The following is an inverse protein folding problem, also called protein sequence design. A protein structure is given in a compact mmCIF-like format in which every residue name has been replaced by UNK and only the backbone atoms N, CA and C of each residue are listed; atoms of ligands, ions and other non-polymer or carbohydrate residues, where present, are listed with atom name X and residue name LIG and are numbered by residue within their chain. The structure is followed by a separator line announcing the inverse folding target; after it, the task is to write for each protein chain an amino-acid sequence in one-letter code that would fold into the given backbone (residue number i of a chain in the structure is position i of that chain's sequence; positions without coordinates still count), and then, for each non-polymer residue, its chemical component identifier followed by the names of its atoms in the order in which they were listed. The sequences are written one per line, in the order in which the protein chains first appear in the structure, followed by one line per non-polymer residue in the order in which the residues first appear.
data_IF_874809750794
#
_entry.id   IF_874809750794
#
_cell.length_a   1.000
_cell.length_b   1.000
_cell.length_c   1.000
_cell.angle_alpha   90.00
_cell.angle_beta   90.00
_cell.angle_gamma   90.00
#
_symmetry.space_group_name_H-M   'P 1'
#
loop_
_entity.id
_entity.type
_entity.pdbx_description
1 polymer ?
#
# COMPACT_ATOMS: atom_id res chain seq x y z
N UNK A 1 3.06 30.87 -22.89
CA UNK A 1 3.95 31.10 -21.70
C UNK A 1 3.80 30.55 -20.38
N UNK A 2 2.42 31.19 -20.18
CA UNK A 2 2.38 29.95 -18.82
C UNK A 2 2.63 28.39 -18.81
N UNK A 3 2.28 27.59 -20.06
CA UNK A 3 2.50 25.76 -20.29
C UNK A 3 3.84 25.94 -20.12
N UNK A 4 5.07 26.71 -20.38
CA UNK A 4 6.32 26.61 -20.79
C UNK A 4 7.09 26.68 -19.09
N UNK A 5 6.75 27.57 -18.44
CA UNK A 5 6.95 28.04 -16.94
C UNK A 5 6.36 26.63 -15.79
N UNK A 6 4.93 26.01 -16.61
CA UNK A 6 4.72 24.80 -15.45
C UNK A 6 5.78 23.96 -15.89
N UNK A 7 6.24 23.63 -17.23
CA UNK A 7 7.19 22.25 -17.16
C UNK A 7 7.93 22.61 -16.86
N UNK A 8 8.75 23.73 -16.58
CA UNK A 8 10.06 24.11 -15.78
C UNK A 8 10.13 23.90 -14.25
N UNK A 9 8.75 23.73 -13.74
CA UNK A 9 8.64 24.14 -12.11
C UNK A 9 8.50 22.40 -12.27
N UNK A 10 7.61 21.93 -13.01
CA UNK A 10 7.45 19.98 -12.29
C UNK A 10 8.78 19.09 -13.04
N UNK A 11 9.84 19.97 -13.39
CA UNK A 11 11.08 19.08 -13.79
C UNK A 11 11.93 18.86 -12.26
N UNK A 12 12.10 18.21 -12.00
CA UNK A 12 12.71 17.75 -11.13
C UNK A 12 14.15 18.10 -10.73
N UNK A 13 14.71 18.37 -11.39
CA UNK A 13 15.82 18.97 -11.46
C UNK A 13 15.89 20.73 -11.75
N UNK A 14 15.40 20.92 -12.72
CA UNK A 14 15.22 22.88 -12.71
C UNK A 14 14.36 23.00 -11.54
N UNK A 15 13.25 22.96 -11.03
CA UNK A 15 12.39 23.33 -9.75
C UNK A 15 13.35 23.41 -8.68
N UNK A 16 14.38 22.82 -8.48
CA UNK A 16 15.22 22.71 -7.59
C UNK A 16 16.33 23.69 -7.54
N UNK A 17 17.36 23.95 -8.86
CA UNK A 17 17.83 25.24 -8.74
C UNK A 17 17.14 26.29 -8.79
N UNK A 18 15.97 26.09 -9.81
CA UNK A 18 15.27 27.65 -9.48
C UNK A 18 14.88 28.08 -8.15
N UNK A 19 14.55 26.96 -7.33
CA UNK A 19 14.17 27.38 -5.23
C UNK A 19 15.28 27.83 -5.01
N UNK A 20 16.59 27.02 -5.41
CA UNK A 20 18.19 27.68 -4.99
C UNK A 20 18.46 28.95 -5.33
N UNK A 21 18.11 29.58 -6.31
CA UNK A 21 18.25 30.70 -7.01
C UNK A 21 17.57 31.46 -6.34
N UNK A 22 16.45 31.28 -6.21
CA UNK A 22 15.25 32.19 -5.20
C UNK A 22 15.93 32.18 -4.18
N UNK A 23 16.17 31.36 -3.15
CA UNK A 23 16.32 31.21 -2.25
C UNK A 23 17.81 32.79 -1.73
N UNK A 24 19.23 32.18 -2.86
CA UNK A 24 19.99 33.09 -2.75
C UNK A 24 20.00 34.14 -2.80
N UNK A 25 18.75 34.56 -3.89
CA UNK A 25 18.77 36.30 -4.00
C UNK A 25 17.63 36.91 -3.07
N UNK A 26 16.92 36.12 -2.10
CA UNK A 26 16.33 36.60 -0.92
C UNK A 26 17.46 36.89 0.04
N UNK A 27 18.75 35.81 0.54
CA UNK A 27 19.87 35.90 0.66
C UNK A 27 20.54 37.15 0.46
N UNK A 28 20.83 37.69 -0.82
CA UNK A 28 21.63 38.83 -1.43
C UNK A 28 20.71 40.91 -0.61
N UNK A 29 19.64 40.33 -1.17
CA UNK A 29 18.30 41.35 -0.56
C UNK A 29 18.55 41.48 0.35
N UNK A 30 18.20 40.41 1.68
CA UNK A 30 18.52 40.85 2.99
C UNK A 30 20.07 41.13 3.46
N UNK A 31 21.15 41.40 3.16
CA UNK A 31 22.21 41.22 3.39
C UNK A 31 22.44 42.93 2.80
N UNK A 32 21.78 43.51 1.61
CA UNK A 32 21.82 44.94 1.18
C UNK A 32 21.09 45.34 2.37
N UNK A 33 19.84 45.17 2.51
CA UNK A 33 18.71 45.80 3.66
C UNK A 33 20.04 46.17 5.19
N UNK A 34 20.68 45.19 5.18
CA UNK A 34 21.23 44.72 6.62
C UNK A 34 22.39 45.83 6.57
N UNK A 35 23.23 46.03 5.35
CA UNK A 35 24.25 47.02 4.73
C UNK A 35 23.51 48.28 4.57
N UNK A 36 22.81 48.87 4.47
CA UNK A 36 22.18 50.35 4.61
C UNK A 36 21.59 50.54 5.77
N UNK A 37 21.02 49.55 6.68
CA UNK A 37 20.67 49.77 8.13
C UNK A 37 21.87 49.66 9.04
N UNK A 38 23.03 49.29 9.02
CA UNK A 38 23.70 49.41 10.04
C UNK A 38 25.26 49.79 9.44
N UNK A 39 25.11 50.82 8.01
CA UNK A 39 26.29 51.01 7.18
C UNK A 39 27.73 50.71 7.42
N UNK A 40 27.80 48.72 7.21
CA UNK A 40 28.62 48.39 7.14
C UNK A 40 28.62 47.70 5.71
N UNK A 41 29.87 47.55 5.30
CA UNK A 41 29.94 47.28 3.74
C UNK A 41 28.73 46.07 3.63
N UNK A 42 28.68 45.53 2.22
CA UNK A 42 27.79 44.95 1.77
C UNK A 42 28.95 43.48 1.72
N UNK A 43 30.01 43.18 1.85
CA UNK A 43 31.12 42.14 1.78
C UNK A 43 31.10 41.71 3.35
N UNK A 44 30.96 42.77 4.16
CA UNK A 44 31.03 42.09 5.76
C UNK A 44 29.94 41.92 6.49
N UNK A 45 28.30 42.65 5.70
CA UNK A 45 27.29 42.01 6.01
C UNK A 45 26.90 40.12 5.58
N UNK A 46 27.52 40.13 4.12
CA UNK A 46 27.12 38.71 3.65
C UNK A 46 28.23 37.78 4.38
N UNK A 47 29.59 38.15 4.81
CA UNK A 47 30.20 37.23 5.66
C UNK A 47 29.92 37.14 7.37
N UNK A 48 29.06 38.26 7.72
CA UNK A 48 28.01 37.92 8.99
C UNK A 48 26.99 36.88 9.10
N UNK A 49 26.29 37.22 7.47
CA UNK A 49 25.20 35.87 7.43
C UNK A 49 25.72 34.53 7.43
N UNK A 50 26.76 34.10 6.80
CA UNK A 50 27.38 32.98 6.49
C UNK A 50 28.08 32.28 7.84
N UNK A 51 28.49 33.32 9.03
CA UNK A 51 28.85 32.96 10.54
C UNK A 51 28.13 33.38 11.17
N UNK A 52 26.43 33.49 11.08
CA UNK A 52 25.13 33.80 11.68
C UNK A 52 25.64 32.54 12.59
N UNK A 53 25.53 32.26 13.88
CA UNK A 53 25.64 31.26 15.09
C UNK A 53 23.89 30.83 14.84
N UNK A 54 23.57 29.75 14.28
CA UNK A 54 22.12 29.14 14.00
C UNK A 54 21.83 28.54 15.30
N UNK A 55 21.08 29.11 16.36
CA UNK A 55 20.62 28.83 17.29
C UNK A 55 19.74 27.55 17.09
N UNK A 56 20.33 25.97 18.10
CA UNK A 56 19.82 24.72 17.57
C UNK A 56 18.62 24.69 17.78
N UNK A 57 17.97 25.96 18.29
CA UNK A 57 16.21 25.39 18.48
C UNK A 57 15.43 25.56 17.58
N UNK A 58 15.99 26.77 16.17
CA UNK A 58 15.86 26.94 15.63
C UNK A 58 15.58 26.15 14.67
N UNK A 59 16.66 25.14 14.28
CA UNK A 59 16.53 23.74 13.53
C UNK A 59 15.33 22.96 13.77
N UNK A 60 15.22 22.82 15.27
CA UNK A 60 13.94 22.13 16.12
C UNK A 60 12.66 22.39 15.81
N UNK A 61 12.43 23.69 15.92
CA UNK A 61 11.07 24.30 15.47
C UNK A 61 11.23 24.27 14.20
N UNK A 62 11.88 24.00 12.96
CA UNK A 62 11.21 24.06 11.47
C UNK A 62 11.20 22.62 11.64
N UNK A 63 11.64 21.25 12.14
CA UNK A 63 11.41 20.44 12.10
C UNK A 63 10.08 19.76 12.18
N UNK A 64 9.76 20.41 13.47
CA UNK A 64 8.36 20.11 14.07
C UNK A 64 7.52 21.17 13.47
N UNK A 65 7.16 22.29 12.55
CA UNK A 65 6.31 22.44 11.70
C UNK A 65 6.61 21.67 10.66
N UNK A 66 7.58 21.05 9.88
CA UNK A 66 7.75 20.33 8.62
C UNK A 66 6.75 18.96 8.97
N UNK A 67 6.90 18.29 10.51
CA UNK A 67 6.49 17.16 10.45
C UNK A 67 4.73 17.21 10.84
N UNK A 68 4.67 18.54 11.25
CA UNK A 68 3.12 19.20 11.30
C UNK A 68 2.39 19.02 10.15
N UNK A 69 2.79 19.51 8.95
CA UNK A 69 2.40 19.71 7.75
C UNK A 69 2.33 18.50 7.09
N UNK A 70 3.20 18.12 7.06
CA UNK A 70 3.21 16.18 6.81
C UNK A 70 1.69 15.77 7.43
N UNK A 71 1.75 15.64 8.57
CA UNK A 71 0.81 14.79 9.50
C UNK A 71 -0.79 15.47 9.13
N UNK A 72 -1.30 16.83 9.02
CA UNK A 72 -2.11 17.61 8.36
C UNK A 72 -2.36 17.10 6.70
N UNK A 73 -1.37 16.98 6.15
CA UNK A 73 -1.36 16.69 4.72
C UNK A 73 -1.93 15.12 3.96
N UNK A 74 -1.68 14.08 5.08
CA UNK A 74 -2.30 13.04 5.24
C UNK A 74 -3.31 12.89 5.98
N UNK A 75 -4.36 13.55 6.76
CA UNK A 75 -5.12 13.29 7.36
C UNK A 75 -6.02 14.00 6.42
N UNK A 76 -5.69 15.43 5.89
CA UNK A 76 -6.47 15.76 4.34
C UNK A 76 -6.71 15.03 3.10
N UNK A 77 -5.57 14.04 3.11
CA UNK A 77 -6.00 12.99 1.99
C UNK A 77 -6.84 11.82 2.46
N UNK A 78 -6.82 11.88 3.40
CA UNK A 78 -7.69 10.36 4.29
C UNK A 78 -9.02 11.09 4.19
N UNK A 79 -9.58 12.02 4.29
CA UNK A 79 -11.04 12.61 4.93
C UNK A 79 -11.42 13.32 3.64
N UNK A 80 -10.96 13.21 2.15
CA UNK A 80 -12.06 13.24 0.94
C UNK A 80 -12.51 11.84 1.00
N UNK A 81 -13.88 12.09 1.15
CA UNK A 81 -15.15 10.98 1.14
C UNK A 81 -15.55 10.53 -0.26
N UNK A 82 -14.92 9.64 -0.69
CA UNK A 82 -15.60 8.84 -2.26
C UNK A 82 -16.71 9.15 -2.10
N UNK A 83 -17.38 9.97 -2.94
CA UNK A 83 -18.28 9.97 -3.54
C UNK A 83 -19.15 9.56 -5.05
N UNK A 84 -20.22 8.51 -4.70
CA UNK A 84 -20.52 8.03 -5.74
C UNK A 84 -21.65 8.57 -6.59
N UNK A 85 -21.19 8.81 -7.49
CA UNK A 85 -22.81 8.59 -8.99
C UNK A 85 -23.65 7.35 -8.60
N UNK A 86 -24.28 7.26 -9.86
CA UNK A 86 -25.21 6.31 -9.47
C UNK A 86 -24.52 4.91 -11.21
N UNK A 87 -23.48 5.58 -11.81
CA UNK A 87 -22.95 4.76 -12.53
C UNK A 87 -21.78 4.12 -11.87
N UNK A 88 -21.13 4.81 -11.62
CA UNK A 88 -19.88 4.42 -10.37
C UNK A 88 -20.09 3.41 -9.19
N UNK A 89 -21.29 3.61 -8.49
CA UNK A 89 -21.64 2.74 -7.85
C UNK A 89 -21.74 1.30 -8.42
N UNK A 90 -22.40 1.10 -9.30
CA UNK A 90 -22.97 -0.39 -10.36
C UNK A 90 -21.56 -0.75 -10.78
N UNK A 91 -20.67 -0.36 -11.54
CA UNK A 91 -19.56 -0.72 -11.52
C UNK A 91 -18.83 -1.16 -10.46
N UNK A 92 -18.39 -0.71 -8.77
CA UNK A 92 -17.81 -0.92 -7.88
C UNK A 92 -19.06 -2.39 -7.16
N UNK A 93 -20.06 -2.20 -6.90
CA UNK A 93 -21.04 -3.52 -6.65
C UNK A 93 -21.08 -4.74 -7.63
N UNK A 94 -20.69 -4.08 -8.83
CA UNK A 94 -20.17 -5.89 -9.61
C UNK A 94 -19.01 -6.59 -9.35
N UNK A 95 -17.60 -5.48 -9.25
CA UNK A 95 -16.47 -6.05 -9.12
C UNK A 95 -16.81 -7.03 -8.05
N UNK A 96 -17.27 -5.88 -6.52
CA UNK A 96 -17.24 -6.60 -5.23
C UNK A 96 -18.04 -8.34 -5.56
N UNK A 97 -19.31 -8.06 -6.16
CA UNK A 97 -20.04 -9.40 -6.28
C UNK A 97 -19.31 -9.98 -6.80
N UNK A 98 -18.43 -10.09 -7.98
CA UNK A 98 -17.67 -10.66 -9.05
C UNK A 98 -16.33 -11.59 -7.83
N UNK A 99 -16.01 -10.41 -7.05
CA UNK A 99 -14.99 -10.86 -6.35
C UNK A 99 -15.46 -11.84 -4.86
N UNK A 100 -16.62 -11.51 -4.63
CA UNK A 100 -17.18 -12.40 -3.52
C UNK A 100 -17.80 -13.82 -4.19
N UNK A 101 -18.74 -14.09 -5.11
CA UNK A 101 -19.22 -15.17 -5.97
C UNK A 101 -18.89 -15.89 -6.68
N UNK A 102 -17.28 -15.60 -7.22
CA UNK A 102 -17.14 -16.00 -8.24
C UNK A 102 -15.65 -16.63 -8.13
N UNK A 103 -14.64 -15.73 -7.45
CA UNK A 103 -13.45 -16.31 -6.79
C UNK A 103 -13.85 -16.61 -5.86
N UNK A 104 -14.40 -15.77 -5.00
CA UNK A 104 -13.95 -16.32 -3.33
C UNK A 104 -15.29 -16.73 -2.79
N UNK A 105 -15.97 -17.97 -3.06
CA UNK A 105 -16.93 -18.42 -3.18
C UNK A 105 -17.05 -18.96 -1.47
N UNK A 106 -18.41 -18.46 -1.05
CA UNK A 106 -18.86 -19.38 0.36
C UNK A 106 -17.89 -20.37 1.14
N UNK A 107 -17.97 -21.55 -0.10
CA UNK A 107 -17.46 -22.91 0.21
C UNK A 107 -15.90 -22.77 0.90
N UNK A 108 -15.42 -21.94 -0.63
CA UNK A 108 -13.85 -21.57 -0.77
C UNK A 108 -13.05 -20.80 0.63
N UNK A 109 -14.13 -19.74 1.17
CA UNK A 109 -13.78 -19.13 2.02
C UNK A 109 -13.79 -19.70 3.26
N UNK A 110 -14.64 -20.98 3.55
CA UNK A 110 -14.81 -21.81 4.51
C UNK A 110 -14.18 -22.82 4.78
N UNK A 111 -13.56 -23.05 3.52
CA UNK A 111 -12.37 -24.09 3.52
C UNK A 111 -10.78 -23.41 4.46
N UNK A 112 -10.72 -22.19 4.08
CA UNK A 112 -9.86 -20.92 4.55
C UNK A 112 -9.93 -20.94 6.13
N UNK A 113 -11.25 -20.41 6.57
CA UNK A 113 -11.61 -20.52 8.03
C UNK A 113 -11.27 -21.52 8.87
N UNK A 114 -11.67 -22.83 8.29
CA UNK A 114 -11.07 -24.25 8.72
C UNK A 114 -9.76 -24.48 8.57
N UNK A 115 -8.88 -24.01 8.11
CA UNK A 115 -7.40 -24.18 8.06
C UNK A 115 -7.19 -25.15 6.80
N UNK A 116 -8.10 -25.28 5.65
CA UNK A 116 -7.90 -26.50 4.92
C UNK A 116 -6.52 -27.16 4.65
N UNK A 117 -6.22 -25.80 4.01
CA UNK A 117 -5.47 -25.93 3.07
C UNK A 117 -3.91 -26.30 3.92
N UNK A 118 -3.66 -26.20 5.29
CA UNK A 118 -2.55 -26.80 5.92
C UNK A 118 -3.31 -27.91 6.65
N UNK A 119 -3.85 -28.31 7.03
CA UNK A 119 -4.72 -29.60 7.80
C UNK A 119 -5.26 -30.73 7.27
N UNK A 120 -5.74 -30.59 5.70
CA UNK A 120 -6.44 -31.51 5.06
C UNK A 120 -5.59 -31.57 3.59
N UNK A 121 -6.60 -33.00 3.29
CA UNK A 121 -6.30 -33.26 1.45
C UNK A 121 -7.23 -31.88 1.21
N UNK A 122 -7.04 -31.62 -0.16
CA UNK A 122 -8.05 -30.36 -0.57
C UNK A 122 -7.78 -30.98 -2.04
N UNK A 123 -8.80 -30.20 -2.90
CA UNK A 123 -9.10 -30.40 -4.26
C UNK A 123 -8.16 -29.07 -4.71
N UNK A 124 -7.34 -29.29 -5.88
CA UNK A 124 -6.46 -27.99 -5.94
C UNK A 124 -7.25 -26.84 -6.22
N UNK A 125 -8.51 -27.28 -7.59
CA UNK A 125 -8.86 -26.08 -8.07
C UNK A 125 -9.37 -25.07 -6.76
N UNK A 126 -9.17 -25.60 -5.91
CA UNK A 126 -10.05 -24.33 -4.62
C UNK A 126 -9.21 -23.45 -4.64
N UNK A 127 -7.64 -24.04 -4.32
CA UNK A 127 -6.98 -22.98 -4.01
C UNK A 127 -6.15 -22.52 -5.26
N UNK A 128 -6.52 -22.83 -6.53
CA UNK A 128 -6.07 -22.64 -7.76
C UNK A 128 -6.95 -20.95 -8.30
N UNK A 129 -8.13 -21.13 -7.68
CA UNK A 129 -9.27 -20.25 -8.48
C UNK A 129 -8.97 -19.10 -7.30
N UNK A 130 -9.10 -19.28 -6.28
CA UNK A 130 -8.39 -18.07 -5.00
C UNK A 130 -7.12 -17.38 -5.49
N UNK A 131 -6.12 -18.00 -6.29
CA UNK A 131 -4.70 -17.57 -6.43
C UNK A 131 -4.92 -16.77 -7.60
N UNK A 132 -6.03 -17.46 -8.51
CA UNK A 132 -6.12 -16.81 -10.07
C UNK A 132 -6.52 -15.12 -9.69
N UNK A 133 -7.18 -14.94 -8.52
CA UNK A 133 -8.01 -13.71 -8.56
C UNK A 133 -6.89 -12.99 -8.46
N UNK A 134 -4.99 -13.10 -8.03
CA UNK A 134 -3.88 -12.13 -8.32
C UNK A 134 -3.40 -11.88 -9.42
N UNK A 135 -3.85 -12.49 -10.40
CA UNK A 135 -3.44 -12.76 -11.63
C UNK A 135 -4.37 -11.82 -12.16
N UNK A 136 -5.90 -11.57 -12.10
CA UNK A 136 -7.13 -11.02 -13.11
C UNK A 136 -6.64 -9.90 -12.37
N UNK A 137 -6.20 -9.14 -11.05
CA UNK A 137 -5.96 -8.10 -10.46
C UNK A 137 -4.52 -7.00 -11.32
N UNK A 138 -4.10 -8.01 -12.37
CA UNK A 138 -3.23 -7.63 -13.28
C UNK A 138 -4.07 -6.33 -14.44
N UNK A 139 -5.37 -6.41 -14.37
CA UNK A 139 -6.48 -6.08 -15.42
C UNK A 139 -6.65 -5.03 -14.96
N UNK A 140 -6.65 -3.61 -16.20
CA UNK A 140 -6.97 -2.31 -15.70
C UNK A 140 -8.36 -1.86 -14.85
N UNK A 141 -8.97 -2.75 -15.27
CA UNK A 141 -10.61 -3.07 -15.03
C UNK A 141 -10.71 -3.17 -13.73
N UNK A 142 -10.05 -4.38 -13.23
CA UNK A 142 -10.34 -4.89 -12.33
C UNK A 142 -9.58 -3.74 -10.63
N UNK A 143 -10.25 -2.90 -10.82
CA UNK A 143 -10.21 -1.82 -9.82
C UNK A 143 -10.92 -1.05 -9.12
N UNK A 144 -11.50 -0.57 -7.86
CA UNK A 144 -12.72 -0.16 -7.34
C UNK A 144 -12.03 1.47 -7.24
N UNK A 145 -13.32 1.97 -7.88
CA UNK A 145 -13.27 3.91 -7.72
C UNK A 145 -13.23 4.10 -6.27
N UNK A 146 -13.94 3.35 -5.71
CA UNK A 146 -13.73 3.47 -4.18
C UNK A 146 -12.49 3.38 -3.42
N UNK A 147 -11.46 4.71 -3.05
CA UNK A 147 -10.27 4.19 -2.62
C UNK A 147 -9.81 3.16 -1.36
N UNK A 148 -11.24 3.48 -0.08
CA UNK A 148 -11.57 2.36 0.60
C UNK A 148 -11.50 1.21 0.46
N UNK A 149 -12.24 0.40 -0.32
CA UNK A 149 -12.53 -0.81 -1.12
C UNK A 149 -11.47 -1.31 -1.83
N UNK A 150 -10.51 -0.15 -2.60
CA UNK A 150 -9.21 -0.80 -3.42
C UNK A 150 -8.49 -1.18 -2.68
N UNK A 151 -8.31 -0.27 -1.21
CA UNK A 151 -7.14 -0.53 0.11
C UNK A 151 -7.49 -2.37 0.42
N UNK A 152 -8.43 -2.22 0.53
CA UNK A 152 -9.38 -3.65 1.66
C UNK A 152 -8.95 -4.98 0.33
N UNK A 153 -9.04 -4.60 -1.37
CA UNK A 153 -8.88 -5.70 -1.70
C UNK A 153 -7.60 -5.90 -2.47
N UNK A 154 -6.87 -4.19 -1.75
CA UNK A 154 -5.26 -4.68 -2.15
C UNK A 154 -4.62 -5.23 -0.75
N UNK A 155 -5.12 -5.25 0.58
CA UNK A 155 -4.75 -6.15 2.03
C UNK A 155 -5.05 -7.18 1.20
N UNK A 156 -5.87 -7.85 0.72
CA UNK A 156 -6.49 -9.45 0.74
C UNK A 156 -5.95 -10.18 -0.29
N UNK A 157 -5.49 -9.39 -1.44
CA UNK A 157 -4.59 -10.16 -2.44
C UNK A 157 -3.29 -9.99 -2.11
N UNK A 158 -2.58 -9.28 -1.42
CA UNK A 158 -1.43 -9.72 -0.87
C UNK A 158 -1.17 -10.54 -0.24
N UNK A 159 -2.54 -11.10 0.90
CA UNK A 159 -2.08 -12.22 1.34
C UNK A 159 -2.43 -13.61 0.53
N UNK A 160 -3.49 -13.44 -0.26
CA UNK A 160 -3.47 -14.54 -1.56
C UNK A 160 -2.15 -14.58 -1.88
N UNK A 161 -1.11 -13.71 -2.63
CA UNK A 161 -0.02 -13.87 -2.86
C UNK A 161 0.75 -14.54 -2.15
N UNK A 162 0.98 -14.20 -0.74
CA UNK A 162 1.66 -14.81 0.33
C UNK A 162 1.27 -16.17 0.48
N UNK A 163 0.07 -16.70 0.24
CA UNK A 163 -0.96 -18.02 0.57
C UNK A 163 0.02 -18.72 -0.55
N UNK A 164 -0.09 -18.17 -1.97
CA UNK A 164 0.44 -18.31 -3.28
C UNK A 164 1.94 -19.34 -3.08
N UNK A 165 2.68 -18.07 -2.67
CA UNK A 165 4.31 -18.55 -2.51
C UNK A 165 4.73 -19.40 -1.66
N UNK A 166 3.72 -19.66 -0.48
CA UNK A 166 4.11 -20.78 0.46
C UNK A 166 3.78 -21.97 -0.25
N UNK A 167 2.51 -21.88 -0.44
CA UNK A 167 2.14 -23.33 -0.80
C UNK A 167 2.76 -23.96 -2.29
N UNK A 168 3.15 -23.00 -3.32
CA UNK A 168 3.65 -24.03 -4.14
C UNK A 168 4.67 -24.73 -3.98
N UNK A 169 5.48 -24.64 -2.73
CA UNK A 169 6.83 -25.15 -2.08
C UNK A 169 6.10 -25.97 -1.56
N UNK A 170 4.89 -26.09 -0.41
CA UNK A 170 5.08 -26.85 0.82
C UNK A 170 3.65 -27.97 0.49
N UNK A 171 2.89 -27.75 -1.00
CA UNK A 171 1.68 -28.97 -1.03
C UNK A 171 2.56 -29.73 -2.50
N UNK A 172 1.41 -30.75 -2.44
CA UNK A 172 2.39 -31.81 -3.17
C UNK A 172 0.99 -32.52 -3.87
N UNK A 173 0.51 -33.24 -5.18
CA UNK A 173 -0.33 -34.00 -5.43
C UNK A 173 -0.69 -35.20 -4.48
N UNK A 174 -1.51 -35.83 -4.12
CA UNK A 174 -1.86 -37.23 -3.44
C UNK A 174 -1.33 -38.25 -4.71
N UNK A 175 -0.84 -39.51 -4.11
CA UNK A 175 -0.61 -40.67 -4.89
C UNK A 175 -2.25 -40.91 -5.06
N UNK A 176 -2.59 -41.61 -6.20
CA UNK A 176 -3.94 -42.23 -6.87
C UNK A 176 -5.06 -41.36 -6.23
N UNK A 177 -4.60 -39.93 -5.79
CA UNK A 177 -6.03 -39.27 -6.14
C UNK A 177 -6.01 -37.86 -6.97
N UNK A 178 -5.78 -38.06 -8.19
CA UNK A 178 -5.62 -36.89 -9.32
C UNK A 178 -6.34 -35.80 -8.55
N UNK A 179 -5.86 -34.19 -8.86
CA UNK A 179 -6.31 -33.52 -8.58
C UNK A 179 -6.02 -32.68 -7.46
N UNK A 180 -5.84 -33.95 -6.21
CA UNK A 180 -6.05 -33.69 -4.74
C UNK A 180 -4.86 -32.94 -4.46
N UNK A 181 -4.25 -32.19 -3.66
CA UNK A 181 -3.18 -31.26 -2.64
C UNK A 181 -2.99 -31.81 -1.48
N UNK A 182 -1.98 -31.53 -0.30
CA UNK A 182 -1.78 -31.68 0.70
C UNK A 182 -0.54 -31.43 1.18
N UNK A 183 0.27 -31.21 2.06
CA UNK A 183 1.32 -30.95 2.80
C UNK A 183 1.44 -32.34 3.08
N UNK A 184 2.83 -32.88 2.40
CA UNK A 184 3.37 -34.34 2.26
C UNK A 184 3.67 -35.02 3.46
N UNK A 185 2.95 -36.00 3.66
CA UNK A 185 2.32 -36.55 4.89
C UNK A 185 3.68 -37.28 5.37
N UNK A 186 4.58 -37.55 3.96
CA UNK A 186 6.01 -38.72 4.53
C UNK A 186 6.48 -37.41 5.51
N UNK A 187 6.56 -36.12 5.05
CA UNK A 187 7.75 -35.04 6.16
C UNK A 187 6.99 -34.96 7.60
N UNK A 188 5.88 -35.58 7.76
CA UNK A 188 5.67 -35.80 9.43
C UNK A 188 6.41 -36.98 10.32
N UNK A 189 7.05 -38.18 9.09
CA UNK A 189 7.99 -38.60 9.78
C UNK A 189 9.55 -39.00 9.46
N UNK A 190 9.79 -38.27 7.95
CA UNK A 190 11.30 -38.37 7.33
C UNK A 190 11.61 -36.85 8.28
N UNK A 191 10.79 -35.76 7.96
CA UNK A 191 11.49 -34.66 8.65
C UNK A 191 10.55 -33.72 8.94
N UNK A 192 10.09 -34.01 10.31
CA UNK A 192 8.45 -33.45 11.49
C UNK A 192 8.95 -32.07 11.39
N UNK A 193 10.15 -31.17 11.58
CA UNK A 193 10.27 -30.01 11.36
C UNK A 193 9.41 -29.25 10.28
N UNK A 194 10.06 -30.35 9.27
CA UNK A 194 9.55 -28.95 7.56
C UNK A 194 8.13 -29.07 8.03
N UNK A 195 8.00 -30.16 7.95
CA UNK A 195 6.11 -30.11 8.58
C UNK A 195 5.64 -29.60 9.48
N UNK A 196 5.70 -29.39 10.12
CA UNK A 196 5.42 -28.33 11.36
C UNK A 196 5.51 -26.70 10.97
N UNK A 197 6.46 -26.24 10.29
CA UNK A 197 6.80 -25.10 9.72
C UNK A 197 5.64 -25.11 8.65
N UNK A 198 5.65 -25.85 7.75
CA UNK A 198 4.66 -25.75 6.34
C UNK A 198 3.66 -25.56 6.86
N UNK A 199 2.79 -26.46 8.04
CA UNK A 199 1.76 -26.81 8.58
C UNK A 199 1.50 -24.95 9.15
N UNK A 200 2.04 -24.76 10.63
CA UNK A 200 1.76 -23.45 10.94
C UNK A 200 2.13 -21.88 9.76
N UNK A 201 3.13 -22.26 8.86
CA UNK A 201 3.10 -20.91 7.77
C UNK A 201 1.68 -21.21 6.86
N UNK A 202 1.36 -21.69 6.67
CA UNK A 202 0.22 -21.63 5.62
C UNK A 202 -1.34 -21.69 6.56
N UNK A 203 -1.25 -22.05 7.82
CA UNK A 203 -2.33 -22.00 8.78
C UNK A 203 -2.03 -20.12 9.36
N UNK A 204 -1.57 -19.94 9.31
CA UNK A 204 -1.11 -18.27 9.60
C UNK A 204 -1.73 -17.46 8.57
N UNK A 205 -1.65 -17.45 7.23
CA UNK A 205 -1.61 -17.38 6.24
C UNK A 205 -3.37 -17.50 6.18
N UNK A 206 -3.42 -18.86 6.53
CA UNK A 206 -5.36 -18.52 6.22
C UNK A 206 -6.39 -18.40 6.97
N UNK A 207 -5.75 -17.51 8.37
CA UNK A 207 -6.48 -16.76 9.24
C UNK A 207 -6.49 -15.71 9.16
N UNK A 208 -5.01 -15.12 8.56
CA UNK A 208 -5.24 -13.77 8.09
C UNK A 208 -6.12 -13.02 6.68
N UNK A 209 -6.02 -14.46 6.31
CA UNK A 209 -6.61 -14.26 4.81
C UNK A 209 -8.38 -14.39 5.45
N UNK A 210 -8.39 -15.19 5.65
CA UNK A 210 -10.17 -15.14 6.59
C UNK A 210 -10.04 -13.94 6.99
N UNK A 211 -9.76 -13.13 7.73
CA UNK A 211 -9.78 -11.88 8.53
C UNK A 211 -9.87 -10.72 7.72
N UNK A 212 -8.61 -10.90 6.49
CA UNK A 212 -8.85 -9.50 5.81
C UNK A 212 -10.13 -9.93 4.31
N UNK A 213 -10.66 -10.70 4.42
CA UNK A 213 -11.75 -11.26 3.45
C UNK A 213 -12.73 -10.76 4.45
N UNK A 214 -13.06 -11.27 5.38
CA UNK A 214 -14.55 -10.44 6.28
C UNK A 214 -14.27 -9.22 6.85
N UNK A 215 -13.30 -8.27 6.83
CA UNK A 215 -12.66 -7.18 6.81
C UNK A 215 -13.34 -6.59 5.45
N UNK A 216 -13.09 -6.92 4.08
CA UNK A 216 -13.78 -6.77 2.50
C UNK A 216 -14.70 -6.69 2.54
N UNK A 217 -15.71 -7.89 3.11
CA UNK A 217 -16.81 -7.88 3.09
C UNK A 217 -17.90 -7.09 3.86
N UNK A 218 -17.52 -6.94 5.08
CA UNK A 218 -18.12 -5.66 6.31
C UNK A 218 -17.79 -4.87 5.61
N UNK A 219 -16.69 -3.90 5.05
CA UNK A 219 -16.82 -3.06 4.51
C UNK A 219 -17.40 -2.72 2.82
N UNK A 220 -17.47 -3.85 2.09
CA UNK A 220 -18.10 -3.49 0.81
C UNK A 220 -19.90 -3.17 0.84
N UNK A 221 -20.59 -3.88 2.29
CA UNK A 221 -21.73 -4.16 2.79
C UNK A 221 -22.24 -2.79 2.81
N UNK A 222 -21.06 -2.06 3.92
CA UNK A 222 -21.46 -0.86 4.27
C UNK A 222 -21.39 0.09 3.44
N UNK A 223 -20.58 0.01 2.35
CA UNK A 223 -20.17 1.33 1.76
C UNK A 223 -21.28 1.11 0.23
N UNK A 224 -21.32 -0.12 -0.06
CA UNK A 224 -21.90 -0.35 -1.24
C UNK A 224 -23.69 -0.70 -1.43
N UNK A 225 -24.28 -0.70 0.35
CA UNK A 225 -25.05 -1.08 0.80
C UNK A 225 -26.30 -2.56 0.24
N UNK A 226 -24.89 -3.37 -0.74
CA UNK A 226 -25.55 -4.76 -0.64
C UNK A 226 -25.34 -6.21 0.81
#
# INVERSE_FOLDING_TARGET
MIKKLQKIWNDSVWSKVISVGILFLITLINNKIVSISQKISFKDAFLKFWNYPIKLWICIVVLIILSLIMWIYYILKQNRTFKYDDDTIELDCNLYMKIRDEFLTEDMIMNVKQNIFSSNAFYGENLFTIIELTDENRKAYFEFLNPVLEEKKEQLLKTIGELRSVTVNTVSGIHGTPGWLSIPKEWAHSDRKRFDDAWKNISSIENELAMKYDDFIKTGKRILKV
#
